data_IF_080117010366
#
_entry.id   IF_080117010366
#
_cell.length_a   1.000
_cell.length_b   1.000
_cell.length_c   1.000
_cell.angle_alpha   90.00
_cell.angle_beta   90.00
_cell.angle_gamma   90.00
#
_symmetry.space_group_name_H-M   'P 1'
#
loop_
_entity.id
_entity.type
_entity.pdbx_description
1 polymer ?
#
# COMPACT_ATOMS: atom_id res chain seq x y z
N UNK A 1 47.79 -21.49 45.05
CA UNK A 1 47.09 -22.08 44.50
C UNK A 1 46.63 -21.16 43.43
N UNK A 2 46.87 -21.62 42.43
CA UNK A 2 46.36 -20.79 40.83
C UNK A 2 44.77 -21.30 40.95
N UNK A 3 44.16 -20.72 40.51
CA UNK A 3 42.98 -20.57 39.75
C UNK A 3 42.71 -20.07 38.38
N UNK A 4 42.59 -21.21 37.80
CA UNK A 4 42.33 -20.76 36.29
C UNK A 4 40.96 -20.99 36.27
N UNK A 5 40.46 -19.47 35.55
CA UNK A 5 39.17 -19.23 35.59
C UNK A 5 38.79 -19.85 34.15
N UNK A 6 38.13 -20.76 33.59
CA UNK A 6 37.82 -21.25 32.41
C UNK A 6 36.40 -20.63 31.53
N UNK A 7 36.51 -19.52 31.11
CA UNK A 7 35.80 -18.74 30.06
C UNK A 7 35.35 -19.28 29.37
N UNK A 8 34.17 -19.79 29.65
CA UNK A 8 33.80 -20.42 28.74
C UNK A 8 33.15 -19.27 27.71
N UNK A 9 32.90 -19.18 26.00
CA UNK A 9 32.63 -18.47 25.16
C UNK A 9 31.19 -18.18 25.07
N UNK A 10 30.58 -17.67 25.56
CA UNK A 10 29.16 -17.44 25.60
C UNK A 10 28.98 -16.93 23.63
N UNK A 11 29.05 -18.06 23.14
CA UNK A 11 28.29 -18.27 21.75
C UNK A 11 27.25 -17.13 21.64
N UNK A 12 27.27 -15.78 20.94
CA UNK A 12 25.73 -15.15 20.66
C UNK A 12 25.36 -15.94 19.66
N UNK A 13 24.45 -16.81 19.71
CA UNK A 13 23.46 -16.70 18.47
C UNK A 13 22.73 -15.48 17.82
N UNK A 14 23.92 -15.07 16.70
CA UNK A 14 22.86 -14.19 16.05
C UNK A 14 21.89 -14.67 15.26
N UNK A 15 20.60 -14.35 15.82
CA UNK A 15 19.27 -14.77 14.97
C UNK A 15 19.69 -14.09 13.28
N UNK A 16 19.98 -14.37 12.27
CA UNK A 16 20.10 -14.07 11.51
C UNK A 16 18.73 -14.27 11.30
N UNK A 17 17.49 -13.75 10.35
CA UNK A 17 16.09 -13.58 9.55
C UNK A 17 16.99 -13.95 8.31
N UNK A 18 16.16 -15.06 7.74
CA UNK A 18 17.02 -15.83 6.25
C UNK A 18 16.40 -14.78 5.79
N UNK A 19 17.37 -14.24 4.78
CA UNK A 19 17.16 -13.71 3.99
C UNK A 19 16.32 -14.14 2.61
N UNK A 20 15.00 -14.16 2.33
CA UNK A 20 14.31 -14.08 1.77
C UNK A 20 14.35 -13.82 0.21
N UNK A 21 15.56 -13.06 -0.40
CA UNK A 21 15.78 -12.55 -1.27
C UNK A 21 16.03 -13.80 -2.56
N UNK A 22 16.03 -13.50 -3.66
CA UNK A 22 16.17 -14.60 -4.53
C UNK A 22 15.69 -15.92 -4.68
N UNK A 23 14.51 -16.41 -3.97
CA UNK A 23 13.46 -17.44 -4.45
C UNK A 23 12.78 -17.12 -5.29
N UNK A 24 12.08 -18.33 -5.90
CA UNK A 24 11.36 -18.26 -7.24
C UNK A 24 10.00 -18.54 -6.87
N UNK A 25 9.69 -18.22 -5.54
CA UNK A 25 8.32 -18.52 -4.95
C UNK A 25 7.77 -17.54 -3.44
N UNK A 26 7.50 -17.26 -3.23
CA UNK A 26 6.55 -15.96 -2.06
C UNK A 26 5.02 -16.97 -1.83
N UNK A 27 4.80 -17.39 -0.71
CA UNK A 27 3.38 -17.88 -0.07
C UNK A 27 3.22 -19.10 -1.13
N UNK A 28 4.09 -19.86 -1.06
CA UNK A 28 3.85 -20.86 -2.40
C UNK A 28 3.17 -20.62 -3.91
N UNK A 29 3.41 -19.76 -4.21
CA UNK A 29 3.05 -19.02 -5.32
C UNK A 29 4.44 -18.89 -6.29
N UNK A 30 4.91 -19.55 -7.64
CA UNK A 30 5.77 -19.68 -8.29
C UNK A 30 5.74 -18.55 -9.40
N UNK A 31 6.73 -17.59 -9.51
CA UNK A 31 6.43 -16.57 -10.89
C UNK A 31 6.28 -17.84 -12.08
N UNK A 32 7.17 -18.71 -11.63
CA UNK A 32 7.27 -19.23 -12.95
C UNK A 32 5.89 -19.88 -13.71
N UNK A 33 4.67 -19.99 -12.62
CA UNK A 33 3.53 -20.39 -13.09
C UNK A 33 2.77 -19.38 -14.28
N UNK A 34 2.98 -18.26 -13.51
CA UNK A 34 2.06 -16.62 -14.16
C UNK A 34 3.33 -16.08 -14.89
N UNK A 35 4.53 -16.76 -15.43
CA UNK A 35 5.00 -16.00 -16.16
C UNK A 35 4.37 -15.42 -17.66
N UNK A 36 4.86 -14.29 -18.49
CA UNK A 36 3.71 -13.58 -19.44
C UNK A 36 2.52 -13.61 -19.05
N UNK A 37 2.11 -13.39 -17.92
CA UNK A 37 0.65 -12.99 -17.38
C UNK A 37 -0.18 -12.27 -18.80
N UNK A 38 1.27 -10.99 -18.64
CA UNK A 38 0.64 -10.01 -19.36
C UNK A 38 0.49 -9.78 -20.90
N UNK A 39 1.10 -11.06 -22.00
CA UNK A 39 0.70 -11.70 -23.36
C UNK A 39 -0.83 -12.46 -23.11
N UNK A 40 -0.90 -13.41 -22.22
CA UNK A 40 -2.16 -13.99 -21.99
C UNK A 40 -3.21 -13.60 -21.47
N UNK A 41 -3.61 -13.01 -20.17
CA UNK A 41 -4.37 -11.80 -19.44
C UNK A 41 -4.95 -10.98 -19.75
N UNK A 42 -6.08 -10.91 -19.76
CA UNK A 42 -6.63 -9.27 -20.19
C UNK A 42 -6.07 -7.83 -19.44
N UNK A 43 -5.67 -7.16 -20.10
CA UNK A 43 -5.52 -5.70 -19.34
C UNK A 43 -6.73 -5.42 -18.64
N UNK A 44 -6.81 -4.95 -17.67
CA UNK A 44 -7.83 -4.94 -16.31
C UNK A 44 -7.72 -2.66 -16.39
N UNK A 45 -6.83 -2.42 -16.17
CA UNK A 45 -6.35 -0.91 -15.76
C UNK A 45 -4.87 -0.68 -15.96
N UNK A 46 -4.66 0.66 -16.25
CA UNK A 46 -3.40 1.54 -16.07
C UNK A 46 -3.50 2.24 -15.12
N UNK A 47 -2.16 2.46 -14.35
CA UNK A 47 -2.28 3.45 -13.23
C UNK A 47 -0.62 4.33 -13.46
N UNK A 48 -0.70 5.35 -12.95
CA UNK A 48 0.39 6.06 -12.89
C UNK A 48 0.72 6.57 -11.71
N UNK A 49 1.56 6.31 -11.14
CA UNK A 49 2.14 6.97 -9.19
C UNK A 49 3.62 8.04 -9.89
N UNK A 50 2.89 8.77 -9.16
CA UNK A 50 3.86 9.76 -9.09
C UNK A 50 4.70 10.07 -8.43
N UNK A 51 4.34 9.09 -7.11
CA UNK A 51 5.40 8.90 -5.79
C UNK A 51 6.75 8.32 -6.15
N UNK A 52 6.82 7.05 -7.07
CA UNK A 52 7.71 6.13 -7.36
C UNK A 52 7.87 6.20 -9.12
N UNK A 53 6.98 7.25 -9.79
CA UNK A 53 7.51 7.23 -11.40
C UNK A 53 6.99 6.06 -11.66
N UNK A 54 6.10 5.42 -11.55
CA UNK A 54 5.93 3.72 -11.97
C UNK A 54 4.57 3.77 -13.10
N UNK A 55 4.47 3.64 -14.29
CA UNK A 55 3.39 3.00 -14.57
C UNK A 55 2.93 1.33 -14.51
N UNK A 56 1.58 1.68 -13.79
CA UNK A 56 1.57 -0.12 -12.86
C UNK A 56 -0.31 -0.53 -14.24
N UNK A 57 0.40 -1.77 -14.81
CA UNK A 57 -0.38 -2.59 -15.63
C UNK A 57 -0.97 -3.64 -15.00
N UNK A 58 -1.92 -3.38 -14.61
CA UNK A 58 -2.79 -5.01 -13.87
C UNK A 58 -4.07 -5.74 -14.92
N UNK A 59 -3.88 -7.10 -14.65
CA UNK A 59 -4.25 -7.81 -15.80
C UNK A 59 -4.72 -8.65 -14.91
N UNK A 60 -6.09 -9.72 -15.61
CA UNK A 60 -7.52 -10.70 -14.99
C UNK A 60 -7.31 -11.75 -15.69
N UNK A 61 -6.73 -12.91 -15.13
CA UNK A 61 -7.47 -14.61 -15.81
C UNK A 61 -8.54 -14.35 -16.70
N UNK A 62 -8.78 -14.97 -17.31
CA UNK A 62 -10.33 -15.20 -17.46
C UNK A 62 -11.34 -15.28 -16.84
N UNK A 63 -11.21 -16.24 -15.61
CA UNK A 63 -11.91 -15.69 -14.39
C UNK A 63 -12.37 -14.75 -13.82
N UNK A 64 -11.06 -14.30 -13.16
CA UNK A 64 -11.15 -12.93 -12.27
C UNK A 64 -11.86 -11.79 -13.71
N UNK A 65 -11.07 -11.86 -15.10
CA UNK A 65 -11.64 -11.03 -16.14
C UNK A 65 -13.52 -11.05 -15.97
N UNK A 66 -13.90 -12.19 -16.00
CA UNK A 66 -14.84 -12.32 -16.43
C UNK A 66 -16.31 -11.88 -14.70
N UNK A 67 -15.37 -12.16 -14.13
CA UNK A 67 -16.04 -11.83 -12.68
C UNK A 67 -16.16 -10.00 -12.82
N UNK A 68 -15.21 -9.36 -13.01
CA UNK A 68 -15.30 -7.93 -13.20
C UNK A 68 -16.13 -7.54 -14.23
N UNK A 69 -16.40 -8.07 -15.24
CA UNK A 69 -17.74 -7.52 -16.72
C UNK A 69 -19.05 -7.80 -16.08
N UNK A 70 -19.08 -9.03 -14.83
CA UNK A 70 -20.36 -9.06 -14.54
C UNK A 70 -20.48 -8.22 -13.34
N UNK A 71 -20.15 -6.97 -12.84
CA UNK A 71 -19.98 -6.27 -11.88
C UNK A 71 -19.62 -6.86 -10.41
N UNK A 72 -19.68 -8.69 -10.44
CA UNK A 72 -19.40 -8.82 -9.23
C UNK A 72 -18.10 -9.13 -8.37
N UNK A 73 -18.41 -9.20 -6.87
CA UNK A 73 -17.27 -9.02 -5.97
C UNK A 73 -16.72 -10.31 -5.67
N UNK A 74 -17.62 -11.70 -6.17
CA UNK A 74 -17.45 -12.98 -5.49
C UNK A 74 -16.78 -13.86 -7.11
N UNK A 75 -15.67 -13.50 -6.76
CA UNK A 75 -13.98 -14.28 -7.23
C UNK A 75 -13.97 -15.64 -7.37
N UNK A 76 -14.01 -16.45 -7.84
CA UNK A 76 -14.35 -18.12 -7.76
C UNK A 76 -12.83 -18.97 -7.63
N UNK A 77 -12.68 -19.85 -7.33
CA UNK A 77 -11.35 -20.74 -7.37
C UNK A 77 -10.80 -20.58 -8.38
N UNK A 78 -9.44 -19.88 -8.13
CA UNK A 78 -8.39 -20.03 -9.45
C UNK A 78 -8.57 -18.46 -10.08
N UNK A 79 -9.51 -17.38 -9.74
CA UNK A 79 -9.37 -16.27 -10.05
C UNK A 79 -7.79 -15.35 -9.91
N UNK A 80 -6.79 -14.94 -10.82
CA UNK A 80 -5.80 -14.39 -10.81
C UNK A 80 -6.18 -12.93 -11.34
N UNK A 81 -4.92 -12.52 -10.53
CA UNK A 81 -4.27 -10.60 -10.98
C UNK A 81 -2.84 -10.72 -10.90
N UNK A 82 -2.98 -10.34 -12.25
CA UNK A 82 -1.05 -10.16 -12.40
C UNK A 82 -0.89 -8.64 -12.67
N UNK A 83 -0.19 -8.05 -11.76
CA UNK A 83 0.50 -6.19 -11.62
C UNK A 83 2.04 -6.20 -12.35
N UNK A 84 2.54 -5.49 -13.24
CA UNK A 84 3.50 -5.11 -13.18
C UNK A 84 3.58 -3.74 -13.17
N UNK A 85 4.74 -3.44 -12.03
CA UNK A 85 5.16 -1.93 -12.14
C UNK A 85 6.30 -1.89 -12.83
N UNK A 86 6.11 -1.24 -14.16
CA UNK A 86 7.49 -0.92 -14.93
C UNK A 86 7.78 0.72 -14.79
N UNK A 87 8.89 0.90 -14.61
CA UNK A 87 10.24 2.01 -14.42
C UNK A 87 9.73 3.33 -16.11
N UNK A 88 9.60 4.58 -15.52
CA UNK A 88 9.22 5.56 -17.10
C UNK A 88 10.51 6.40 -17.15
N UNK A 89 10.98 6.37 -18.54
CA UNK A 89 12.04 7.49 -18.96
C UNK A 89 11.45 8.46 -19.81
N UNK A 90 11.80 9.23 -20.29
CA UNK A 90 11.58 10.31 -21.32
C UNK A 90 11.58 9.96 -22.54
N UNK A 91 10.55 10.03 -23.33
CA UNK A 91 10.09 9.86 -24.61
C UNK A 91 11.64 10.08 -25.60
N UNK A 92 12.34 9.80 -26.22
CA UNK A 92 13.26 10.13 -27.24
C UNK A 92 12.47 10.87 -28.35
N UNK A 93 11.26 10.37 -28.88
CA UNK A 93 10.16 11.02 -29.98
C UNK A 93 9.47 11.96 -29.73
N UNK A 94 8.85 11.97 -28.24
CA UNK A 94 8.06 12.75 -28.02
C UNK A 94 7.81 13.61 -26.45
N UNK A 95 8.99 14.48 -26.57
CA UNK A 95 9.57 14.87 -25.27
C UNK A 95 8.43 15.64 -23.98
N UNK A 96 7.09 15.55 -24.23
CA UNK A 96 6.02 15.93 -23.32
C UNK A 96 5.83 14.26 -23.11
N UNK A 97 6.17 13.20 -23.45
CA UNK A 97 5.83 12.03 -22.59
C UNK A 97 7.18 11.32 -21.81
N UNK A 98 6.65 10.27 -21.28
CA UNK A 98 7.50 8.82 -20.66
C UNK A 98 6.91 7.44 -21.16
N UNK A 99 8.49 7.00 -21.38
CA UNK A 99 7.71 5.48 -21.46
C UNK A 99 8.48 4.65 -20.83
N UNK A 100 7.69 3.37 -20.83
CA UNK A 100 8.18 2.52 -20.43
C UNK A 100 9.70 1.47 -20.35
N UNK A 101 10.76 1.72 -19.01
CA UNK A 101 12.21 1.54 -19.69
C UNK A 101 12.09 0.20 -18.78
N UNK A 102 11.56 -0.48 -18.53
CA UNK A 102 11.54 -1.92 -17.84
C UNK A 102 10.51 -2.25 -16.93
N UNK A 103 10.49 -3.53 -16.59
CA UNK A 103 9.82 -4.15 -15.39
C UNK A 103 11.00 -3.91 -13.95
N UNK A 104 10.03 -3.13 -13.10
CA UNK A 104 10.59 -3.04 -11.30
C UNK A 104 10.21 -3.89 -10.65
N UNK A 105 8.86 -4.64 -10.82
CA UNK A 105 7.93 -5.43 -10.34
C UNK A 105 7.17 -6.10 -10.69
N UNK A 106 6.91 -7.51 -10.04
CA UNK A 106 5.54 -8.47 -10.52
C UNK A 106 4.92 -8.47 -9.08
N UNK A 107 3.51 -8.04 -9.05
CA UNK A 107 2.81 -8.84 -8.19
C UNK A 107 1.53 -9.77 -8.55
N UNK A 108 1.65 -10.41 -7.73
CA UNK A 108 0.40 -11.78 -8.12
C UNK A 108 -0.58 -11.67 -7.26
N UNK A 109 -2.04 -12.03 -7.20
CA UNK A 109 -2.89 -12.16 -6.22
C UNK A 109 -4.11 -13.70 -6.64
N UNK A 110 -4.08 -14.81 -6.05
CA UNK A 110 -4.37 -15.21 -6.50
C UNK A 110 -5.19 -16.16 -5.29
N UNK A 111 -6.83 -15.93 -6.12
CA UNK A 111 -7.83 -16.97 -5.26
C UNK A 111 -7.62 -18.54 -4.74
N UNK A 112 -7.26 -18.59 -3.86
CA UNK A 112 -7.48 -20.16 -3.11
C UNK A 112 -7.75 -20.49 -1.87
N UNK A 113 -8.59 -21.52 -2.00
CA UNK A 113 -9.08 -21.56 -0.55
C UNK A 113 -8.41 -22.24 0.37
N UNK A 114 -6.96 -22.44 -0.04
CA UNK A 114 -5.63 -22.99 1.13
C UNK A 114 -5.32 -20.99 1.96
N UNK A 115 -5.51 -20.45 1.28
CA UNK A 115 -5.25 -18.67 1.46
C UNK A 115 -6.17 -18.26 2.68
N UNK A 116 -6.73 -19.25 3.56
CA UNK A 116 -8.40 -18.84 4.39
C UNK A 116 -7.57 -17.37 5.13
N UNK A 117 -6.91 -17.31 5.68
CA UNK A 117 -6.53 -16.32 6.48
C UNK A 117 -6.45 -15.03 5.88
N UNK A 118 -5.97 -15.49 4.33
CA UNK A 118 -5.94 -14.06 3.57
C UNK A 118 -7.10 -13.90 2.64
N UNK A 119 -8.39 -14.12 3.35
CA UNK A 119 -9.47 -13.89 2.84
C UNK A 119 -9.60 -14.73 1.21
N UNK A 120 -8.83 -16.07 1.25
CA UNK A 120 -9.16 -16.78 0.15
C UNK A 120 -8.09 -16.12 -0.82
N UNK A 121 -7.43 -15.52 -0.68
CA UNK A 121 -6.60 -14.59 -1.66
C UNK A 121 -4.73 -14.74 -1.23
N UNK A 122 -4.26 -15.53 -1.72
CA UNK A 122 -2.81 -15.58 -2.30
C UNK A 122 -1.49 -14.17 -3.06
N UNK A 123 -1.02 -13.87 -2.10
CA UNK A 123 0.02 -12.52 -2.30
C UNK A 123 1.49 -13.21 -2.59
N UNK A 124 2.28 -13.00 -3.94
CA UNK A 124 2.86 -12.58 -4.02
C UNK A 124 3.99 -11.64 -4.85
N UNK A 125 5.23 -11.50 -4.66
CA UNK A 125 5.65 -10.17 -4.48
C UNK A 125 7.00 -10.35 -5.14
N UNK A 126 7.56 -9.76 -6.84
CA UNK A 126 8.73 -10.38 -7.24
C UNK A 126 9.59 -9.08 -8.34
N UNK A 127 10.77 -9.02 -7.61
CA UNK A 127 11.66 -8.25 -8.77
C UNK A 127 11.66 -8.69 -10.41
N UNK A 128 12.21 -7.92 -11.06
CA UNK A 128 12.39 -7.35 -12.55
C UNK A 128 12.68 -8.68 -13.31
N UNK A 129 13.89 -9.77 -12.41
CA UNK A 129 13.97 -11.30 -12.46
C UNK A 129 12.69 -12.28 -12.05
N UNK A 130 11.74 -11.81 -11.51
CA UNK A 130 10.70 -13.02 -10.79
C UNK A 130 11.26 -13.56 -9.66
N UNK A 131 12.39 -12.81 -8.69
CA UNK A 131 12.45 -13.16 -7.80
C UNK A 131 12.02 -12.34 -6.54
N UNK A 132 11.80 -12.87 -5.16
CA UNK A 132 11.38 -12.46 -4.25
C UNK A 132 12.60 -11.66 -3.47
N UNK A 133 12.17 -10.37 -3.12
CA UNK A 133 12.78 -9.11 -2.41
C UNK A 133 13.00 -9.92 -1.40
N UNK A 134 14.01 -9.26 -0.67
CA UNK A 134 14.71 -9.57 0.99
C UNK A 134 13.64 -9.13 2.03
N UNK A 135 13.42 -9.52 3.41
CA UNK A 135 12.71 -9.62 4.30
C UNK A 135 11.81 -11.36 4.40
N UNK A 136 10.69 -10.81 5.80
CA UNK A 136 10.07 -11.81 6.15
C UNK A 136 9.34 -11.83 5.00
N UNK A 137 8.72 -13.18 4.47
CA UNK A 137 7.77 -13.36 3.49
C UNK A 137 6.44 -13.32 3.91
N UNK A 138 6.33 -14.02 5.18
CA UNK A 138 4.70 -13.53 6.04
C UNK A 138 4.33 -12.14 6.18
N UNK A 139 5.79 -11.63 6.79
CA UNK A 139 5.29 -10.52 7.10
C UNK A 139 4.64 -9.37 5.63
N UNK A 140 4.97 -9.88 4.54
CA UNK A 140 4.71 -9.17 3.32
C UNK A 140 3.45 -9.68 2.68
N UNK A 141 3.16 -10.94 3.18
CA UNK A 141 1.61 -11.65 3.21
C UNK A 141 0.63 -10.67 3.91
N UNK A 142 0.90 -10.47 5.12
CA UNK A 142 -0.19 -10.00 6.03
C UNK A 142 -0.17 -8.74 5.49
N UNK A 143 0.94 -7.97 5.26
CA UNK A 143 1.24 -6.42 4.79
C UNK A 143 -0.06 -6.22 3.54
N UNK A 144 -0.08 -7.26 2.61
CA UNK A 144 -0.38 -7.38 1.26
C UNK A 144 -2.52 -7.58 1.96
N UNK A 145 -2.34 -8.99 2.60
CA UNK A 145 -3.82 -8.92 2.74
C UNK A 145 -4.75 -7.84 3.72
N UNK A 146 -3.34 -7.27 4.65
CA UNK A 146 -4.37 -6.25 5.14
C UNK A 146 -4.72 -5.04 4.53
N UNK A 147 -3.83 -4.85 3.71
CA UNK A 147 -4.02 -3.51 2.50
C UNK A 147 -5.51 -3.77 2.01
N UNK A 148 -5.84 -5.04 1.32
CA UNK A 148 -6.41 -5.44 0.93
C UNK A 148 -7.91 -5.56 1.14
N UNK A 149 -7.93 -5.64 2.78
CA UNK A 149 -8.85 -5.87 3.77
C UNK A 149 -9.80 -4.23 3.13
N UNK A 150 -9.11 -3.31 3.02
CA UNK A 150 -10.16 -2.37 2.89
C UNK A 150 -10.39 -1.96 1.64
N UNK A 151 -10.36 -3.32 0.58
CA UNK A 151 -11.35 -3.53 -0.56
C UNK A 151 -12.20 -4.29 -0.43
N UNK A 152 -13.04 -5.00 0.81
CA UNK A 152 -13.52 -5.82 0.76
C UNK A 152 -14.76 -6.35 0.24
N UNK A 153 -15.62 -5.18 0.49
CA UNK A 153 -16.66 -4.79 -0.35
C UNK A 153 -16.46 -4.50 -1.93
N UNK A 154 -15.34 -5.33 -2.33
CA UNK A 154 -15.15 -5.47 -3.79
C UNK A 154 -14.57 -6.75 -3.95
N UNK A 155 -14.91 -7.95 -2.47
CA UNK A 155 -13.89 -8.89 -2.77
C UNK A 155 -12.72 -8.88 -2.96
N UNK A 156 -11.61 -7.78 -2.32
CA UNK A 156 -10.76 -7.99 -1.86
C UNK A 156 -9.76 -7.00 -3.06
N UNK A 157 -10.39 -6.49 -4.47
CA UNK A 157 -10.14 -6.43 -5.31
C UNK A 157 -9.84 -4.55 -5.88
N UNK A 158 -8.97 -3.90 -5.50
CA UNK A 158 -8.87 -2.73 -6.00
C UNK A 158 -9.25 -2.27 -7.49
N UNK A 159 -9.03 -3.31 -8.14
CA UNK A 159 -8.88 -2.65 -9.87
C UNK A 159 -10.26 -2.93 -10.43
N UNK A 160 -11.11 -1.87 -11.38
CA UNK A 160 -12.00 -1.68 -11.82
C UNK A 160 -11.87 -2.32 -13.18
N UNK A 161 -12.61 -1.89 -14.53
CA UNK A 161 -12.30 -2.42 -15.49
C UNK A 161 -12.63 -0.59 -16.40
N UNK A 162 -11.35 -0.78 -16.78
CA UNK A 162 -10.64 0.90 -17.69
C UNK A 162 -12.26 1.50 -17.87
N UNK A 163 -12.88 1.02 -19.24
CA UNK A 163 -13.64 1.39 -19.46
C UNK A 163 -15.13 1.86 -18.40
N UNK A 164 -14.96 1.56 -17.50
CA UNK A 164 -15.87 1.83 -16.68
C UNK A 164 -15.23 2.17 -14.83
N UNK A 165 -14.26 2.99 -15.32
CA UNK A 165 -13.97 3.44 -13.57
C UNK A 165 -14.75 4.28 -13.09
N UNK A 166 -15.62 4.24 -12.38
CA UNK A 166 -16.15 4.96 -11.27
C UNK A 166 -15.07 5.17 -10.34
N UNK A 167 -14.56 7.00 -11.19
CA UNK A 167 -13.48 8.05 -10.07
C UNK A 167 -14.59 8.26 -9.26
N UNK A 168 -15.59 8.85 -9.50
CA UNK A 168 -16.20 9.42 -8.37
C UNK A 168 -17.12 8.82 -6.76
N UNK A 169 -17.20 7.80 -6.82
CA UNK A 169 -17.82 7.26 -6.08
C UNK A 169 -17.22 6.02 -5.46
N UNK A 170 -16.34 6.32 -4.05
CA UNK A 170 -15.94 5.32 -3.55
C UNK A 170 -16.45 3.85 -2.85
N UNK A 171 -17.55 3.49 -3.94
CA UNK A 171 -18.24 2.10 -4.24
C UNK A 171 -17.36 1.49 -3.63
N UNK A 172 -17.48 1.02 -2.60
CA UNK A 172 -16.27 -0.64 -2.60
C UNK A 172 -15.13 -0.49 -1.58
N UNK A 173 -14.99 0.83 -1.23
CA UNK A 173 -14.02 0.73 -0.09
C UNK A 173 -14.39 1.03 1.26
N UNK A 174 -14.25 -0.61 2.15
CA UNK A 174 -14.96 -0.86 2.94
C UNK A 174 -14.66 0.68 4.36
N UNK A 175 -15.70 0.53 5.39
CA UNK A 175 -15.57 1.39 6.06
C UNK A 175 -14.47 1.30 7.22
N UNK A 176 -13.23 2.38 7.19
CA UNK A 176 -12.16 1.98 8.14
C UNK A 176 -12.81 2.62 9.55
N UNK A 177 -12.30 2.26 10.53
CA UNK A 177 -12.13 2.48 11.56
C UNK A 177 -11.39 3.16 12.25
N UNK A 178 -11.48 4.56 13.09
CA UNK A 178 -10.43 5.07 13.54
C UNK A 178 -10.49 5.45 15.09
N UNK A 179 -9.75 5.61 15.85
CA UNK A 179 -9.91 5.60 16.87
C UNK A 179 -9.25 7.71 17.33
N UNK A 180 -10.36 8.10 18.17
CA UNK A 180 -9.99 8.99 18.98
C UNK A 180 -8.67 9.07 19.88
N UNK A 181 -7.57 10.25 19.61
CA UNK A 181 -6.09 9.89 20.30
C UNK A 181 -6.11 11.27 20.68
N UNK A 182 -4.98 11.74 22.01
CA UNK A 182 -4.30 12.93 22.40
C UNK A 182 -3.84 12.79 21.01
N UNK A 183 -3.25 14.13 21.14
CA UNK A 183 -1.72 14.40 20.26
C UNK A 183 -0.81 13.92 21.12
N UNK A 184 -1.20 14.42 22.59
CA UNK A 184 0.29 13.82 23.49
C UNK A 184 0.63 12.87 23.48
N UNK A 185 0.10 12.00 23.44
CA UNK A 185 0.07 10.53 23.49
C UNK A 185 1.14 10.23 22.33
N UNK A 186 1.48 11.06 21.13
CA UNK A 186 1.95 10.83 20.19
C UNK A 186 3.97 11.08 20.67
N UNK A 187 4.49 10.09 19.79
CA UNK A 187 5.71 10.73 19.79
C UNK A 187 6.41 12.50 19.70
N UNK A 188 7.35 12.72 20.10
CA UNK A 188 7.21 14.82 19.74
C UNK A 188 7.28 14.98 18.54
N UNK A 189 8.19 13.85 17.63
CA UNK A 189 8.27 14.76 15.94
C UNK A 189 7.40 14.13 15.78
N UNK A 190 5.85 13.34 15.69
CA UNK A 190 4.67 13.17 15.30
C UNK A 190 3.80 14.38 15.70
N UNK A 191 4.33 14.35 16.78
CA UNK A 191 3.16 15.61 17.68
C UNK A 191 3.24 17.44 16.52
N UNK A 192 4.94 17.38 16.32
CA UNK A 192 5.38 18.54 15.85
C UNK A 192 5.13 18.86 14.29
N UNK A 193 3.94 17.71 13.53
CA UNK A 193 3.26 17.73 12.19
C UNK A 193 1.83 18.44 12.89
N UNK A 194 1.54 18.37 14.19
CA UNK A 194 0.15 18.19 14.10
C UNK A 194 -0.20 20.23 14.68
N UNK A 195 -0.26 20.93 14.16
CA UNK A 195 -0.90 22.35 14.32
C UNK A 195 -1.40 22.29 15.53
N UNK A 196 -0.89 23.31 16.98
CA UNK A 196 -1.27 23.05 17.73
C UNK A 196 -2.61 23.36 18.34
N UNK A 197 -3.35 23.78 17.43
CA UNK A 197 -4.89 23.94 17.68
C UNK A 197 -5.98 22.37 17.92
N UNK A 198 -4.93 21.33 17.15
CA UNK A 198 -5.51 20.15 17.15
C UNK A 198 -5.02 19.43 18.47
N UNK A 199 -5.58 19.46 19.55
CA UNK A 199 -5.62 18.42 20.49
C UNK A 199 -5.59 16.85 20.77
N UNK A 200 -6.22 16.36 19.54
CA UNK A 200 -7.12 15.44 19.26
C UNK A 200 -7.00 15.25 17.67
N UNK A 201 -7.04 13.53 17.34
CA UNK A 201 -6.95 13.32 15.79
C UNK A 201 -7.37 11.99 15.70
N UNK A 202 -7.44 11.44 14.95
CA UNK A 202 -7.85 10.15 14.37
C UNK A 202 -7.06 9.05 14.40
N UNK A 203 -6.59 8.24 14.75
CA UNK A 203 -5.74 6.90 14.67
C UNK A 203 -6.56 6.22 14.12
N UNK A 204 -5.62 6.04 12.61
CA UNK A 204 -6.23 4.48 11.70
C UNK A 204 -6.42 3.66 12.52
N UNK A 205 -7.33 2.80 13.19
CA UNK A 205 -6.91 1.10 13.89
C UNK A 205 -7.80 0.16 13.09
N UNK A 206 -6.88 -0.06 11.69
CA UNK A 206 -6.81 -1.36 11.29
C UNK A 206 -5.41 -2.47 11.27
N UNK A 207 -5.36 -3.37 10.63
CA UNK A 207 -4.45 -4.07 10.64
C UNK A 207 -3.50 -3.78 9.54
N UNK A 208 -3.94 -2.86 8.75
CA UNK A 208 -2.70 -2.30 7.45
C UNK A 208 -2.19 -1.22 8.22
N UNK A 209 -2.67 -0.67 9.71
CA UNK A 209 -1.74 0.19 10.34
C UNK A 209 -0.26 -1.03 11.21
N UNK A 210 -0.53 -2.09 11.63
CA UNK A 210 0.12 -3.15 12.19
C UNK A 210 1.40 -3.56 10.82
N UNK A 211 0.83 -3.75 9.70
CA UNK A 211 1.38 -4.02 8.87
C UNK A 211 2.05 -3.50 7.64
N UNK A 212 2.26 -2.02 8.18
CA UNK A 212 2.46 -0.84 7.45
C UNK A 212 3.88 -1.39 6.89
N UNK A 213 3.91 -0.69 5.57
CA UNK A 213 5.24 -0.65 4.54
C UNK A 213 5.23 0.47 3.70
N UNK A 214 6.39 0.61 3.32
CA UNK A 214 6.78 1.92 2.19
C UNK A 214 5.29 2.51 1.53
N UNK A 215 5.11 1.42 0.78
CA UNK A 215 3.56 1.52 -0.29
C UNK A 215 2.76 1.50 0.43
N UNK A 216 2.09 1.23 1.42
CA UNK A 216 0.88 1.53 2.59
C UNK A 216 0.89 3.08 2.43
N UNK A 217 1.92 3.80 3.07
CA UNK A 217 2.03 5.30 3.80
C UNK A 217 1.55 6.14 2.67
N UNK A 218 1.74 5.90 1.15
CA UNK A 218 1.15 6.84 0.07
C UNK A 218 -0.27 6.00 -0.13
N UNK A 219 -0.52 5.10 0.29
CA UNK A 219 -1.69 4.21 -0.72
C UNK A 219 -2.94 4.36 0.79
N UNK A 220 -2.93 4.84 1.82
CA UNK A 220 -3.77 5.28 2.81
C UNK A 220 -4.39 6.93 2.68
N UNK A 221 -3.66 7.57 2.03
CA UNK A 221 -3.58 9.12 2.28
C UNK A 221 -5.05 8.92 1.62
N UNK A 222 -6.13 8.56 0.74
CA UNK A 222 -7.06 8.70 0.53
C UNK A 222 -8.28 8.34 1.84
N UNK A 223 -8.03 7.41 2.48
CA UNK A 223 -8.83 7.33 3.45
C UNK A 223 -8.58 8.05 4.60
N UNK A 224 -7.06 8.69 4.95
CA UNK A 224 -6.88 9.48 5.70
C UNK A 224 -7.52 10.96 5.22
N UNK A 225 -7.56 11.10 4.40
CA UNK A 225 -8.40 12.53 4.08
C UNK A 225 -9.72 12.70 4.19
N UNK A 226 -10.45 11.47 3.87
CA UNK A 226 -12.00 10.84 4.23
C UNK A 226 -12.42 11.33 5.54
N UNK A 227 -11.85 10.79 6.26
CA UNK A 227 -11.51 11.14 7.90
C UNK A 227 -11.36 12.47 8.22
N UNK A 228 -10.37 12.83 7.82
CA UNK A 228 -10.60 14.38 8.00
C UNK A 228 -11.21 15.38 7.58
N UNK A 229 -11.77 14.89 6.15
CA UNK A 229 -13.14 15.69 5.70
C UNK A 229 -14.55 15.68 6.72
N UNK A 230 -14.58 14.57 6.97
CA UNK A 230 -15.98 13.92 8.11
C UNK A 230 -15.44 14.32 9.18
N UNK A 231 -14.62 14.33 10.00
CA UNK A 231 -14.10 15.05 11.09
C UNK A 231 -13.23 16.05 11.83
N UNK A 232 -13.02 16.96 10.77
CA UNK A 232 -12.48 17.91 10.86
C UNK A 232 -11.12 18.04 11.58
N UNK A 233 -10.49 16.91 12.07
CA UNK A 233 -9.67 16.17 12.99
C UNK A 233 -8.49 15.81 12.06
N UNK A 234 -6.80 16.34 12.12
CA UNK A 234 -6.41 15.08 11.46
C UNK A 234 -6.21 14.05 11.86
N UNK A 235 -6.06 13.05 10.57
CA UNK A 235 -5.80 11.20 10.52
C UNK A 235 -4.91 10.98 10.32
N UNK A 236 -4.30 9.74 11.11
CA UNK A 236 -2.95 9.63 11.53
C UNK A 236 -2.96 7.83 10.83
N UNK A 237 -2.08 7.28 10.32
CA UNK A 237 -1.67 5.49 10.33
C UNK A 237 -0.59 5.56 10.85
N UNK A 238 -0.13 5.37 11.88
CA UNK A 238 0.91 4.89 12.90
C UNK A 238 1.25 3.83 12.73
N UNK A 239 2.29 3.11 12.54
CA UNK A 239 2.38 1.52 12.80
C UNK A 239 2.53 1.63 14.34
N UNK A 240 3.01 -0.47 14.57
CA UNK A 240 3.36 -0.32 16.08
C UNK A 240 4.22 -0.20 16.40
N UNK A 241 5.56 -0.21 15.72
CA UNK A 241 6.45 -0.05 15.87
C UNK A 241 7.12 1.81 16.39
N UNK A 242 5.72 2.51 16.29
CA UNK A 242 6.43 3.67 15.86
C UNK A 242 7.39 4.56 14.79
N UNK A 243 7.62 3.86 13.82
CA UNK A 243 8.98 3.93 12.99
C UNK A 243 8.41 4.37 11.38
N UNK A 244 6.82 4.57 11.77
CA UNK A 244 6.57 4.86 9.61
C UNK A 244 5.17 5.34 10.33
N UNK A 245 4.47 6.42 9.43
CA UNK A 245 3.45 6.99 9.73
C UNK A 245 3.26 7.53 8.31
N UNK A 246 2.04 7.93 8.16
CA UNK A 246 1.16 8.89 7.25
C UNK A 246 -0.19 9.70 7.95
N UNK A 247 -0.14 11.25 7.84
CA UNK A 247 -0.58 11.55 8.55
C UNK A 247 -1.21 12.59 7.04
N UNK A 248 -2.42 12.77 7.54
CA UNK A 248 -3.43 14.30 6.96
C UNK A 248 -3.56 14.96 7.74
N UNK A 249 -3.36 16.12 7.51
CA UNK A 249 -4.16 17.41 8.59
C UNK A 249 -5.00 18.42 7.99
N UNK A 250 -5.99 18.88 8.54
CA UNK A 250 -6.41 19.78 7.41
C UNK A 250 -6.01 21.31 7.32
N UNK A 251 -5.54 22.52 6.37
CA UNK A 251 -5.38 23.24 6.16
C UNK A 251 -6.18 24.15 6.06
N UNK A 252 -5.94 25.31 6.59
CA UNK A 252 -7.15 26.79 6.53
C UNK A 252 -8.41 26.23 6.82
N UNK A 253 -8.75 26.08 7.70
CA UNK A 253 -9.75 25.55 8.64
C UNK A 253 -11.29 26.83 7.98
N UNK A 254 -10.92 27.68 7.65
CA UNK A 254 -11.91 28.41 7.13
C UNK A 254 -11.86 29.10 5.57
N UNK A 255 -11.19 28.32 4.97
CA UNK A 255 -10.64 28.83 3.80
C UNK A 255 -11.43 27.56 2.89
N UNK A 256 -12.38 27.43 1.51
CA UNK A 256 -12.16 26.63 0.98
C UNK A 256 -11.60 26.63 -0.31
N UNK A 257 -11.22 25.44 -1.10
CA UNK A 257 -10.56 25.04 -2.38
C UNK A 257 -11.78 25.02 -3.19
N UNK A 258 -11.43 25.15 -4.31
CA UNK A 258 -12.47 24.47 -5.51
C UNK A 258 -11.22 24.03 -6.70
N UNK A 259 -11.87 22.83 -7.14
CA UNK A 259 -11.64 21.88 -8.58
C UNK A 259 -12.57 21.83 -9.61
N UNK A 260 -12.44 22.89 -10.01
CA UNK A 260 -13.62 22.88 -11.04
C UNK A 260 -14.71 23.65 -10.63
N UNK A 261 -16.18 23.33 -10.39
CA UNK A 261 -17.50 23.25 -9.92
C UNK A 261 -17.38 22.78 -8.44
N UNK A 262 -16.40 21.86 -7.89
CA UNK A 262 -16.90 21.47 -6.71
C UNK A 262 -16.04 22.16 -5.66
N UNK A 263 -16.70 22.12 -4.36
CA UNK A 263 -15.83 22.53 -3.01
C UNK A 263 -15.04 21.58 -3.15
N UNK A 264 -13.80 22.17 -2.05
CA UNK A 264 -13.17 21.14 -1.53
C UNK A 264 -12.40 21.89 0.04
N UNK A 265 -11.42 20.88 0.95
CA UNK A 265 -11.04 21.73 1.75
C UNK A 265 -9.07 21.45 1.91
N UNK A 266 -8.55 22.39 1.91
CA UNK A 266 -6.73 22.43 1.82
C UNK A 266 -6.47 21.25 2.69
N UNK A 267 -5.90 20.30 2.27
CA UNK A 267 -4.87 19.22 3.27
C UNK A 267 -3.36 19.42 2.72
N UNK A 268 -2.61 18.95 3.83
CA UNK A 268 -1.30 18.50 4.01
C UNK A 268 -1.31 17.38 4.59
N UNK A 269 -0.95 16.08 3.26
CA UNK A 269 -0.10 14.61 3.78
C UNK A 269 0.97 15.09 4.11
N UNK A 270 1.26 14.07 5.17
CA UNK A 270 3.26 14.16 5.52
C UNK A 270 3.23 12.38 5.96
N UNK A 271 4.29 12.25 5.37
CA UNK A 271 4.77 10.67 5.19
C UNK A 271 6.04 10.46 5.34
N UNK A 272 6.40 9.11 6.77
CA UNK A 272 8.05 8.75 6.49
C UNK A 272 8.44 7.60 6.92
N UNK A 273 9.91 7.32 7.28
CA UNK A 273 9.81 5.85 7.65
C UNK A 273 11.28 6.39 8.29
N UNK A 274 10.82 6.73 9.86
CA UNK A 274 11.95 7.32 11.01
C UNK A 274 13.30 6.70 11.28
N UNK A 275 13.47 5.42 10.57
CA UNK A 275 14.78 4.94 10.41
C UNK A 275 15.93 4.88 9.65
N UNK A 276 15.50 5.77 8.72
CA UNK A 276 16.42 5.85 7.25
C UNK A 276 16.60 6.89 7.37
N UNK A 277 17.44 7.49 6.49
CA UNK A 277 17.89 8.68 6.21
C UNK A 277 17.02 9.81 5.29
N UNK A 278 15.75 9.43 5.30
CA UNK A 278 14.19 9.96 5.06
C UNK A 278 13.59 11.36 5.25
N UNK A 279 13.97 12.33 4.94
CA UNK A 279 13.09 13.51 4.76
C UNK A 279 11.91 13.39 4.97
N UNK A 280 10.85 13.90 5.52
CA UNK A 280 9.46 13.81 5.84
C UNK A 280 8.54 14.58 4.15
N UNK A 281 8.07 13.20 3.40
CA UNK A 281 7.62 13.32 2.42
C UNK A 281 6.33 14.42 2.07
N UNK A 282 6.23 15.34 1.48
CA UNK A 282 4.90 16.13 2.22
C UNK A 282 4.49 16.69 0.65
N UNK A 283 3.01 16.55 0.40
CA UNK A 283 2.07 17.14 -0.15
C UNK A 283 1.20 17.82 -0.14
N UNK A 284 0.82 18.96 -0.78
CA UNK A 284 -0.28 20.00 -0.13
C UNK A 284 -1.52 19.52 -1.13
N UNK A 285 -2.80 19.69 -0.88
CA UNK A 285 -3.28 19.61 -2.58
C UNK A 285 -5.12 19.88 -1.97
N UNK A 286 -5.96 20.43 -2.39
CA UNK A 286 -7.20 20.30 -2.53
C UNK A 286 -8.37 18.82 -2.39
N UNK A 287 -8.37 18.66 -1.57
CA UNK A 287 -9.40 17.69 -1.73
C UNK A 287 -10.96 18.10 -1.79
N UNK A 288 -11.59 17.64 -2.20
CA UNK A 288 -12.59 18.09 -3.01
C UNK A 288 -14.00 16.88 -2.85
N UNK A 289 -15.10 17.11 -2.16
CA UNK A 289 -16.14 16.15 -2.22
C UNK A 289 -17.39 16.08 -3.61
#
# INVERSE_FOLDING_TARGET
>A
MKFIALMLPFIALSLFAEDFAGKNSMNGISFKNYKNFNKKWKLVVVRYRKDTEELRFTYANPLAYKTLLANSVHFPEGSAFGKIGVKTNPDPLFESSVVPSGARRYQLMIKNNKFKNEHGWGYGLFDENGKTFPGNPQEQVQACSACHEAAESRGFVFSQLMDNLDLKKNHGITKLNFKLIERESLPKNIQELIPPVFKFLKLLDEKMAKYAFEGTLEEVRPFLSLEVLKSKMPALLLNERKDMYSIVVPENLGSRCQDGLKNGIYMKSIYSQLNSKNENKTLHYCYTY
#
